data_IF_002382777910
#
_entry.id   IF_002382777910
#
_cell.length_a   1.000
_cell.length_b   1.000
_cell.length_c   1.000
_cell.angle_alpha   90.00
_cell.angle_beta   90.00
_cell.angle_gamma   90.00
#
_symmetry.space_group_name_H-M   'P 1'
#
loop_
_entity.id
_entity.type
_entity.pdbx_description
1 polymer ?
#
# COMPACT_ATOMS: atom_id res chain seq x y z
N UNK A 1 -29.12 -1.01 6.47
CA UNK A 1 -27.82 -0.89 6.39
C UNK A 1 -26.90 -1.83 5.50
N UNK A 2 -26.17 -1.09 4.46
CA UNK A 2 -25.55 -1.66 3.42
C UNK A 2 -24.19 -2.05 4.37
N UNK A 3 -23.61 -3.52 4.02
CA UNK A 3 -22.37 -3.72 4.55
C UNK A 3 -21.50 -3.14 3.92
N UNK A 4 -20.30 -3.18 4.91
CA UNK A 4 -18.85 -1.98 4.50
C UNK A 4 -17.82 -3.22 3.36
N UNK A 5 -17.30 -2.64 2.61
CA UNK A 5 -16.17 -3.45 1.76
C UNK A 5 -15.31 -3.06 1.29
N UNK A 6 -14.46 -3.50 1.54
CA UNK A 6 -12.58 -2.99 1.05
C UNK A 6 -12.68 -3.89 -0.18
N UNK A 7 -12.01 -2.77 -1.10
CA UNK A 7 -11.72 -3.20 -2.88
C UNK A 7 -10.19 -3.02 -2.18
N UNK A 8 -9.25 -4.30 -2.42
CA UNK A 8 -8.25 -4.35 -2.65
C UNK A 8 -7.38 -4.70 -4.55
N UNK A 9 -6.77 -3.64 -4.33
CA UNK A 9 -6.52 -3.82 -6.03
C UNK A 9 -4.86 -4.13 -5.99
N UNK A 10 -4.41 -5.18 -6.52
CA UNK A 10 -2.96 -5.75 -6.95
C UNK A 10 -2.17 -5.12 -7.80
N UNK A 11 -1.12 -4.48 -7.83
CA UNK A 11 -0.02 -4.15 -8.65
C UNK A 11 1.08 -4.48 -8.30
N UNK A 12 1.49 -5.84 -8.56
CA UNK A 12 2.37 -6.24 -8.28
C UNK A 12 3.73 -6.12 -8.80
N UNK A 13 3.77 -4.95 -9.47
CA UNK A 13 5.25 -4.66 -9.93
C UNK A 13 6.24 -3.87 -9.67
N UNK A 14 7.51 -3.85 -9.46
CA UNK A 14 8.36 -3.23 -8.48
C UNK A 14 8.28 -2.53 -7.27
N UNK A 15 8.21 -3.91 -6.49
CA UNK A 15 7.88 -3.38 -4.73
C UNK A 15 8.89 -3.93 -3.99
N UNK A 16 9.45 -3.27 -3.43
CA UNK A 16 10.85 -3.66 -2.61
C UNK A 16 10.52 -4.01 -1.26
N UNK A 17 9.24 -4.07 -0.73
CA UNK A 17 8.48 -5.08 0.35
C UNK A 17 7.84 -6.70 0.12
N UNK A 18 7.90 -6.68 -1.32
CA UNK A 18 7.03 -7.77 -1.95
C UNK A 18 7.96 -8.86 -2.58
N UNK A 19 9.34 -8.46 -2.12
CA UNK A 19 10.32 -9.38 -2.83
C UNK A 19 10.43 -11.32 -2.52
N UNK A 20 10.46 -11.99 -3.47
CA UNK A 20 9.96 -12.91 -3.10
C UNK A 20 8.24 -13.47 -3.09
N UNK A 21 7.43 -12.60 -2.67
CA UNK A 21 6.31 -13.24 -2.98
C UNK A 21 5.52 -13.17 -4.46
N UNK A 22 6.40 -12.67 -5.33
CA UNK A 22 5.78 -13.09 -7.11
C UNK A 22 7.30 -13.25 -7.77
N UNK A 23 7.31 -14.28 -8.98
CA UNK A 23 8.33 -14.43 -9.96
C UNK A 23 9.13 -13.49 -10.29
N UNK A 24 10.27 -13.33 -10.50
CA UNK A 24 10.87 -12.17 -11.08
C UNK A 24 10.28 -11.72 -12.49
N UNK A 25 9.65 -12.64 -13.23
CA UNK A 25 8.98 -12.28 -14.57
C UNK A 25 7.85 -11.51 -13.92
N UNK A 26 7.44 -11.49 -13.00
CA UNK A 26 5.96 -10.33 -12.70
C UNK A 26 7.02 -8.86 -12.60
N UNK A 27 7.90 -8.96 -11.67
CA UNK A 27 8.79 -7.78 -11.58
C UNK A 27 9.46 -7.26 -12.47
N UNK A 28 10.37 -7.93 -13.65
CA UNK A 28 10.57 -7.46 -14.39
C UNK A 28 9.27 -7.31 -15.61
N UNK A 29 8.09 -7.60 -15.73
CA UNK A 29 7.12 -7.42 -16.57
C UNK A 29 7.50 -5.74 -17.48
N UNK A 30 7.33 -5.90 -18.92
CA UNK A 30 7.57 -4.87 -19.96
C UNK A 30 6.62 -4.76 -20.31
N UNK A 31 6.15 -3.19 -20.65
CA UNK A 31 4.79 -2.49 -20.93
C UNK A 31 3.80 -3.09 -21.40
N UNK A 32 4.06 -4.23 -22.36
CA UNK A 32 3.32 -4.54 -23.27
C UNK A 32 2.62 -5.95 -21.96
N UNK A 33 3.26 -6.98 -21.32
CA UNK A 33 2.74 -7.53 -20.30
C UNK A 33 1.75 -6.37 -18.78
N UNK A 34 2.18 -5.48 -18.76
CA UNK A 34 1.63 -4.39 -18.18
C UNK A 34 0.30 -4.43 -18.73
N UNK A 35 0.00 -4.02 -19.95
CA UNK A 35 -1.21 -3.35 -20.49
C UNK A 35 -2.42 -4.57 -20.76
N UNK A 36 -1.39 -6.25 -20.59
CA UNK A 36 -2.27 -7.30 -21.15
C UNK A 36 -2.74 -7.36 -19.34
N UNK A 37 -2.10 -7.29 -18.50
CA UNK A 37 -2.33 -7.68 -16.73
C UNK A 37 -3.43 -6.51 -16.34
N UNK A 38 -3.75 -5.42 -17.04
CA UNK A 38 -4.79 -4.24 -16.75
C UNK A 38 -5.97 -4.10 -17.67
N UNK A 39 -6.03 -5.69 -18.54
CA UNK A 39 -7.14 -5.26 -19.10
C UNK A 39 -7.54 -6.81 -18.61
N UNK A 40 -6.65 -7.72 -18.00
CA UNK A 40 -7.38 -9.06 -17.35
C UNK A 40 -7.77 -8.25 -15.76
N UNK A 41 -7.16 -7.14 -15.09
CA UNK A 41 -7.63 -6.75 -13.72
C UNK A 41 -8.69 -6.09 -14.27
N UNK A 42 -9.23 -5.11 -14.89
CA UNK A 42 -10.31 -4.34 -15.67
C UNK A 42 -11.37 -5.65 -15.64
N UNK A 43 -11.57 -6.42 -16.41
CA UNK A 43 -12.17 -8.23 -16.18
C UNK A 43 -12.61 -8.00 -15.15
N UNK A 44 -11.58 -8.75 -14.32
CA UNK A 44 -11.77 -8.96 -12.78
C UNK A 44 -12.57 -8.28 -11.96
N UNK A 45 -12.08 -7.00 -11.97
CA UNK A 45 -13.14 -5.92 -11.11
C UNK A 45 -14.44 -6.13 -11.66
N UNK A 46 -14.73 -6.06 -13.15
CA UNK A 46 -16.24 -5.69 -13.45
C UNK A 46 -17.16 -6.84 -13.26
N UNK A 47 -16.41 -8.65 -13.34
CA UNK A 47 -16.63 -10.09 -13.08
C UNK A 47 -17.43 -9.59 -11.08
N UNK A 48 -15.89 -9.54 -10.27
CA UNK A 48 -16.31 -9.40 -9.12
C UNK A 48 -17.14 -8.65 -8.52
N UNK A 49 -17.76 -7.61 -8.88
CA UNK A 49 -18.45 -6.70 -8.66
C UNK A 49 -20.28 -6.85 -8.91
N UNK A 50 -20.56 -8.25 -9.02
CA UNK A 50 -21.49 -9.11 -9.76
C UNK A 50 -21.71 -9.20 -8.21
N UNK A 51 -20.89 -9.97 -6.77
CA UNK A 51 -21.26 -10.57 -5.95
C UNK A 51 -21.01 -9.12 -4.78
N UNK A 52 -20.98 -8.05 -5.50
CA UNK A 52 -20.77 -6.89 -4.15
C UNK A 52 -22.13 -5.89 -4.43
N UNK A 53 -23.24 -6.31 -5.50
CA UNK A 53 -24.13 -4.69 -5.71
C UNK A 53 -24.72 -4.47 -4.22
N UNK A 54 -24.52 -5.45 -3.33
CA UNK A 54 -25.16 -4.42 -2.02
C UNK A 54 -24.84 -4.16 -1.16
N UNK A 55 -23.35 -4.49 -1.16
CA UNK A 55 -22.33 -3.95 -0.47
C UNK A 55 -21.90 -2.28 -1.35
N UNK A 56 -21.52 -1.41 0.38
CA UNK A 56 -20.90 -0.38 0.40
C UNK A 56 -19.32 0.18 0.33
N UNK A 57 -18.48 0.25 -1.06
CA UNK A 57 -17.06 0.25 -0.81
C UNK A 57 -16.36 1.35 0.09
N UNK A 58 -16.11 1.34 1.04
CA UNK A 58 -15.79 2.29 1.67
C UNK A 58 -14.23 2.33 2.29
N UNK A 59 -13.27 1.62 1.70
CA UNK A 59 -12.35 1.69 1.16
C UNK A 59 -12.12 0.99 0.06
N UNK A 60 -10.89 1.84 -0.61
CA UNK A 60 -9.70 1.03 -2.02
C UNK A 60 -8.48 1.62 -1.82
N UNK A 61 -7.74 -0.03 -1.61
CA UNK A 61 -6.10 -0.03 -1.46
C UNK A 61 -5.62 -0.23 -2.44
N UNK A 62 -4.48 0.16 -3.16
CA UNK A 62 -3.49 -0.65 -4.01
C UNK A 62 -2.65 -1.30 -2.99
N UNK A 63 -2.51 -2.68 -3.66
CA UNK A 63 -1.54 -3.35 -2.79
C UNK A 63 -0.44 -4.12 -3.63
N UNK A 64 -0.04 -5.29 -2.81
CA UNK A 64 0.95 -5.90 -3.69
C UNK A 64 2.38 -5.52 -4.41
N UNK A 65 1.90 -4.05 -4.51
CA UNK A 65 3.30 -2.79 -4.83
C UNK A 65 2.82 -1.24 -5.21
N UNK A 66 3.83 -0.95 -5.54
CA UNK A 66 3.22 0.45 -5.80
C UNK A 66 2.45 0.79 -7.30
N UNK A 67 1.61 1.29 -6.31
CA UNK A 67 0.58 1.94 -8.26
C UNK A 67 1.71 2.79 -9.41
N UNK A 68 2.33 3.49 -8.91
CA UNK A 68 3.51 3.83 -9.79
C UNK A 68 4.12 3.20 -10.76
N UNK A 69 4.00 1.66 -10.24
CA UNK A 69 4.37 0.79 -11.21
C UNK A 69 3.70 1.20 -12.83
N UNK A 70 2.46 0.91 -12.59
CA UNK A 70 1.53 1.11 -13.81
C UNK A 70 1.81 2.82 -14.34
N UNK A 71 1.26 3.03 -16.02
CA UNK A 71 0.92 4.23 -15.91
C UNK A 71 -0.18 5.04 -15.49
N UNK A 72 -0.06 6.38 -15.77
CA UNK A 72 -1.51 7.21 -15.49
C UNK A 72 -2.41 6.73 -15.49
N UNK A 73 -2.70 6.20 -17.33
CA UNK A 73 -3.46 6.12 -18.13
C UNK A 73 -4.42 4.66 -17.54
N UNK A 74 -3.17 3.84 -17.22
CA UNK A 74 -3.10 2.58 -17.04
C UNK A 74 -4.46 2.36 -15.30
N UNK A 75 -3.65 3.14 -14.98
CA UNK A 75 -4.79 3.81 -13.64
C UNK A 75 -6.16 4.18 -13.53
N UNK A 76 -6.20 5.22 -14.77
CA UNK A 76 -7.45 5.89 -15.06
C UNK A 76 -8.41 4.66 -15.21
N UNK A 77 -8.22 3.89 -16.25
CA UNK A 77 -8.90 2.24 -16.56
C UNK A 77 -9.75 1.98 -14.97
N UNK A 78 -8.70 1.34 -14.54
CA UNK A 78 -8.73 1.08 -13.10
C UNK A 78 -9.92 1.65 -12.09
N UNK A 79 -9.05 2.49 -12.00
CA UNK A 79 -10.52 3.46 -10.85
C UNK A 79 -11.27 3.67 -12.25
N UNK A 80 -11.65 3.89 -13.43
CA UNK A 80 -12.58 3.98 -14.11
C UNK A 80 -13.83 2.52 -14.46
N UNK A 81 -13.07 1.87 -14.22
CA UNK A 81 -13.86 0.19 -14.22
C UNK A 81 -14.40 0.20 -11.95
N UNK A 82 -13.87 0.33 -11.52
CA UNK A 82 -14.21 0.40 -9.81
C UNK A 82 -15.57 1.63 -9.87
N UNK A 83 -15.34 2.86 -10.33
CA UNK A 83 -16.31 3.39 -10.43
C UNK A 83 -17.67 3.12 -10.83
N UNK A 84 -17.53 2.42 -12.16
CA UNK A 84 -18.94 1.95 -12.37
C UNK A 84 -19.56 0.73 -12.38
N UNK A 85 -18.93 0.00 -11.32
CA UNK A 85 -19.27 -1.28 -11.05
C UNK A 85 -19.60 -1.63 -9.31
N UNK A 86 -19.11 -0.52 -9.18
CA UNK A 86 -18.81 -0.51 -7.40
C UNK A 86 -19.36 0.87 -6.79
N UNK A 87 -20.50 0.93 -6.00
CA UNK A 87 -20.96 1.84 -5.03
C UNK A 87 -20.13 2.14 -3.61
N UNK A 88 -19.47 3.67 -4.41
CA UNK A 88 -18.43 3.58 -3.61
C UNK A 88 -19.09 4.62 -1.93
N UNK A 89 -19.01 5.08 -0.82
CA UNK A 89 -19.02 5.41 -0.19
C UNK A 89 -19.09 7.14 -0.33
N UNK A 90 -19.65 7.83 0.27
CA UNK A 90 -19.11 9.29 0.25
C UNK A 90 -18.11 9.47 1.47
N UNK A 91 -16.49 10.12 0.88
CA UNK A 91 -15.75 10.00 1.62
C UNK A 91 -14.56 8.53 1.84
N UNK A 92 -15.27 7.25 0.85
CA UNK A 92 -14.19 6.17 0.49
C UNK A 92 -12.63 6.53 0.95
N UNK A 93 -12.23 5.62 1.55
CA UNK A 93 -10.59 5.96 1.46
C UNK A 93 -10.10 5.42 0.25
N UNK A 94 -9.38 6.39 0.08
CA UNK A 94 -8.29 5.36 -1.25
C UNK A 94 -6.83 6.17 -0.50
N UNK A 95 -6.17 5.26 -0.99
CA UNK A 95 -4.87 4.85 -0.47
C UNK A 95 -3.60 4.17 -1.51
N UNK A 96 -2.90 4.07 -1.07
CA UNK A 96 -1.89 3.58 -1.46
C UNK A 96 -0.16 3.26 -0.61
N UNK A 97 0.51 2.35 -1.06
CA UNK A 97 1.85 1.57 -0.75
C UNK A 97 2.73 2.49 -1.51
N UNK A 98 3.65 3.58 -1.59
CA UNK A 98 4.60 3.48 -3.28
C UNK A 98 5.88 3.78 -2.59
N UNK A 99 7.21 2.92 -3.46
CA UNK A 99 8.29 3.44 -3.64
C UNK A 99 9.04 4.78 -3.34
N UNK A 100 10.24 4.91 -2.82
CA UNK A 100 11.06 6.13 -2.54
C UNK A 100 11.25 6.46 -4.21
N UNK A 101 10.65 7.54 -4.85
CA UNK A 101 10.60 7.89 -5.74
C UNK A 101 9.73 7.51 -7.44
N UNK A 102 8.55 6.80 -6.76
CA UNK A 102 7.42 6.52 -7.45
C UNK A 102 6.72 7.88 -7.57
N UNK A 103 6.66 8.61 -6.92
CA UNK A 103 5.86 9.92 -7.02
C UNK A 103 5.85 10.76 -7.96
N UNK A 104 5.37 11.25 -9.38
CA UNK A 104 5.81 12.02 -10.40
C UNK A 104 4.87 12.96 -10.15
N UNK A 105 4.72 14.45 -11.09
CA UNK A 105 3.85 15.18 -11.29
C UNK A 105 2.58 14.59 -11.91
N UNK A 106 2.61 13.81 -12.80
CA UNK A 106 1.56 12.90 -13.56
C UNK A 106 0.87 11.94 -12.12
N UNK A 107 1.85 11.49 -11.96
CA UNK A 107 0.90 10.44 -10.44
C UNK A 107 0.00 11.21 -9.78
N UNK A 108 0.99 12.51 -9.26
CA UNK A 108 0.56 13.28 -8.48
C UNK A 108 -1.02 13.71 -8.58
N UNK A 109 -0.99 13.92 -10.14
CA UNK A 109 -2.20 14.33 -10.34
C UNK A 109 -3.06 12.83 -10.80
N UNK A 110 -3.20 12.30 -10.87
CA UNK A 110 -3.62 11.06 -11.01
C UNK A 110 -4.76 11.09 -9.26
N UNK A 111 -3.68 11.00 -8.81
CA UNK A 111 -3.95 10.97 -6.83
C UNK A 111 -5.26 12.00 -6.73
N UNK A 112 -4.98 13.48 -7.24
CA UNK A 112 -5.30 14.59 -7.10
C UNK A 112 -6.72 14.46 -7.37
N UNK A 113 -6.94 14.17 -8.94
CA UNK A 113 -8.25 13.54 -9.24
C UNK A 113 -9.47 12.41 -9.28
N UNK A 114 -8.50 11.31 -8.35
CA UNK A 114 -8.97 10.27 -8.15
C UNK A 114 -8.91 10.12 -6.17
N UNK A 115 -9.14 11.43 -5.77
CA UNK A 115 -9.41 11.59 -4.55
C UNK A 115 -8.34 10.08 -3.50
N UNK A 116 -6.90 10.03 -4.01
CA UNK A 116 -6.09 9.41 -3.25
C UNK A 116 -6.19 10.31 -1.93
N UNK A 117 -6.14 9.70 -0.87
CA UNK A 117 -6.03 10.63 0.62
C UNK A 117 -4.66 10.38 0.90
N UNK A 118 -4.27 9.34 0.67
CA UNK A 118 -2.69 9.60 1.21
C UNK A 118 -1.69 8.60 0.51
N UNK A 119 -0.33 8.15 0.31
CA UNK A 119 0.65 7.20 0.01
C UNK A 119 1.34 7.30 1.38
N UNK A 120 1.53 6.18 1.59
CA UNK A 120 2.51 5.36 2.24
C UNK A 120 4.34 5.11 1.57
N UNK A 121 5.00 6.01 1.77
CA UNK A 121 6.28 5.70 1.29
C UNK A 121 7.25 4.81 2.54
N UNK A 122 7.80 3.24 1.55
CA UNK A 122 8.91 2.85 1.87
C UNK A 122 10.03 3.49 1.64
N UNK A 123 10.36 4.16 3.12
CA UNK A 123 11.84 4.76 3.16
C UNK A 123 12.16 3.32 4.01
N UNK A 124 11.85 2.34 4.36
CA UNK A 124 12.23 1.54 5.44
C UNK A 124 13.13 2.00 6.16
N UNK A 125 14.66 2.07 6.16
CA UNK A 125 15.65 2.69 7.01
C UNK A 125 16.18 3.69 6.43
N UNK A 126 16.92 4.25 7.22
CA UNK A 126 17.95 5.68 7.07
C UNK A 126 19.22 5.07 7.04
N UNK A 127 19.48 3.71 6.90
CA UNK A 127 20.46 3.16 6.74
C UNK A 127 20.84 2.69 5.47
N UNK A 128 22.03 2.96 4.77
CA UNK A 128 22.15 2.92 3.61
C UNK A 128 23.11 1.31 3.27
N UNK A 129 23.74 0.98 3.78
CA UNK A 129 24.37 -0.35 4.38
C UNK A 129 23.16 -1.48 4.42
N UNK A 130 22.35 -1.17 5.79
CA UNK A 130 21.13 -2.02 6.09
C UNK A 130 20.39 -2.07 5.19
N UNK A 131 20.03 -1.20 3.93
CA UNK A 131 19.71 -1.33 2.57
C UNK A 131 20.11 -1.99 1.26
N UNK A 132 21.48 -1.63 1.47
CA UNK A 132 22.28 -2.45 0.23
C UNK A 132 22.16 -3.50 0.80
N UNK A 133 22.17 -4.82 2.44
CA UNK A 133 22.36 -6.26 2.54
C UNK A 133 21.45 -6.68 1.97
N UNK A 134 19.88 -5.96 1.91
CA UNK A 134 18.81 -6.70 1.45
C UNK A 134 18.47 -6.33 0.14
N UNK A 135 19.51 -5.80 -0.84
CA UNK A 135 19.45 -5.69 -2.15
C UNK A 135 18.46 -4.89 -2.55
N UNK A 136 18.36 -3.59 -1.23
CA UNK A 136 17.51 -2.15 -1.53
C UNK A 136 18.19 -0.78 -1.93
N UNK A 137 17.84 -0.37 -3.02
CA UNK A 137 18.62 1.08 -3.52
C UNK A 137 18.57 2.23 -1.62
N UNK A 138 19.40 2.90 -1.97
CA UNK A 138 19.28 3.68 -0.49
C UNK A 138 17.95 4.51 -1.00
N UNK A 139 17.11 5.24 -0.30
CA UNK A 139 15.94 5.60 -0.42
C UNK A 139 15.98 7.06 0.02
N UNK A 140 16.65 7.74 1.13
CA UNK A 140 16.46 9.19 1.42
C UNK A 140 16.11 10.32 0.21
N UNK A 141 17.02 10.53 -0.48
CA UNK A 141 16.95 11.66 -1.52
C UNK A 141 15.61 11.30 -2.29
N UNK A 142 15.09 9.80 -3.30
CA UNK A 142 14.20 9.57 -3.28
C UNK A 142 12.46 9.87 -2.96
N UNK A 143 12.95 9.61 -1.73
CA UNK A 143 12.01 10.07 -0.40
C UNK A 143 11.57 11.54 -0.55
N UNK A 144 12.88 12.08 -0.05
CA UNK A 144 12.47 13.57 -0.31
C UNK A 144 12.17 14.59 -1.68
N UNK A 145 12.27 13.75 -2.61
CA UNK A 145 11.34 13.57 -3.56
C UNK A 145 10.27 13.82 -4.08
N UNK A 146 9.72 12.33 -3.52
CA UNK A 146 8.59 12.33 -3.35
C UNK A 146 7.40 13.93 -2.51
N UNK A 147 8.47 14.02 -1.02
CA UNK A 147 7.57 14.85 -0.43
C UNK A 147 8.13 16.42 -1.44
N UNK A 148 8.84 16.70 -2.15
CA UNK A 148 8.62 17.64 -2.73
C UNK A 148 7.55 17.85 -4.04
N UNK A 149 7.47 16.99 -4.63
CA UNK A 149 6.49 16.60 -5.85
C UNK A 149 4.80 16.76 -4.76
N UNK A 150 4.86 16.57 -3.43
CA UNK A 150 3.33 16.24 -2.89
C UNK A 150 3.21 17.66 -2.44
N UNK A 151 4.50 18.49 -2.20
CA UNK A 151 4.02 20.43 -1.66
C UNK A 151 3.79 20.69 -2.69
N UNK A 152 4.15 20.61 -3.74
CA UNK A 152 4.35 21.21 -5.00
C UNK A 152 2.59 21.05 -5.86
N UNK A 153 2.57 20.15 -5.89
CA UNK A 153 0.93 19.55 -6.31
C UNK A 153 -0.11 19.87 -5.75
N UNK A 154 -0.15 20.05 -4.04
CA UNK A 154 -0.81 19.90 -3.27
C UNK A 154 -1.68 18.27 -2.88
N UNK A 155 -1.05 17.29 -3.41
CA UNK A 155 -1.76 16.25 -3.36
C UNK A 155 -0.80 14.99 -3.47
N UNK A 156 -0.69 13.95 -3.12
CA UNK A 156 -1.66 13.04 -2.02
C UNK A 156 -0.68 13.88 -0.29
N UNK A 157 -1.46 13.66 0.60
CA UNK A 157 -0.62 13.47 1.73
C UNK A 157 -0.23 12.49 1.75
N UNK A 158 1.21 12.18 2.60
CA UNK A 158 2.06 11.29 2.57
C UNK A 158 2.34 10.82 4.24
N UNK A 159 2.39 9.46 4.17
CA UNK A 159 2.80 8.76 5.20
C UNK A 159 4.41 8.29 4.60
N UNK A 160 4.92 7.61 6.24
CA UNK A 160 6.13 6.91 5.74
C UNK A 160 6.08 5.39 6.33
N UNK A 161 6.43 4.54 6.04
CA UNK A 161 6.68 3.16 6.39
C UNK A 161 8.34 3.04 7.18
N UNK A 162 8.25 2.71 8.27
CA UNK A 162 10.28 2.02 8.39
C UNK A 162 10.28 0.59 8.94
N UNK A 163 10.77 -0.23 8.48
CA UNK A 163 11.13 -1.41 8.86
C UNK A 163 11.76 -1.64 10.05
N UNK A 164 11.65 -1.61 11.37
CA UNK A 164 12.72 -1.86 12.59
C UNK A 164 13.84 -3.03 12.42
N UNK A 165 13.31 -4.20 12.00
CA UNK A 165 14.18 -4.99 11.53
C UNK A 165 15.21 -4.69 10.62
N UNK A 166 15.50 -3.76 10.01
CA UNK A 166 16.58 -3.52 8.81
C UNK A 166 17.94 -2.69 10.04
N UNK A 167 17.32 -1.75 10.96
CA UNK A 167 18.21 -0.77 11.71
C UNK A 167 18.38 -1.71 12.73
N UNK A 168 20.18 -1.83 12.79
CA UNK A 168 21.06 -2.52 13.55
C UNK A 168 21.20 -1.69 15.02
N UNK A 169 20.50 -1.83 16.25
CA UNK A 169 20.84 -1.23 17.32
C UNK A 169 19.62 -0.04 17.33
N UNK A 170 19.89 1.13 18.20
CA UNK A 170 19.28 2.15 18.64
C UNK A 170 19.70 3.59 17.79
N UNK A 171 20.58 3.30 17.59
CA UNK A 171 21.49 4.53 16.95
C UNK A 171 21.03 4.65 15.47
N UNK A 172 20.67 3.52 14.62
CA UNK A 172 20.50 3.28 13.73
C UNK A 172 19.05 3.32 13.65
N UNK A 173 18.34 3.27 14.07
CA UNK A 173 16.39 3.13 14.46
C UNK A 173 15.80 4.93 14.58
N UNK A 174 16.68 5.24 16.00
CA UNK A 174 16.44 7.10 15.63
C UNK A 174 17.49 7.69 14.94
N UNK A 175 18.31 6.88 13.99
CA UNK A 175 18.28 8.08 12.84
C UNK A 175 17.41 7.96 11.29
N UNK A 176 16.80 6.77 11.23
CA UNK A 176 15.53 6.04 10.68
C UNK A 176 14.15 7.14 10.91
N UNK A 177 14.09 7.04 12.06
CA UNK A 177 12.91 8.05 12.59
C UNK A 177 13.12 8.92 12.73
N UNK A 178 13.92 9.90 13.00
CA UNK A 178 14.81 11.22 12.46
C UNK A 178 14.60 11.95 11.34
N UNK A 179 15.02 10.68 10.13
CA UNK A 179 15.12 11.52 8.36
C UNK A 179 13.31 10.90 8.52
N UNK A 180 12.84 10.55 8.65
CA UNK A 180 10.88 10.17 8.78
C UNK A 180 10.26 11.49 9.17
N UNK A 181 10.80 11.57 10.39
CA UNK A 181 9.72 12.74 11.05
C UNK A 181 10.16 14.56 10.48
N UNK A 182 11.77 14.50 10.14
CA UNK A 182 12.09 15.49 9.17
C UNK A 182 11.46 15.87 8.45
N UNK A 183 10.25 14.82 7.94
CA UNK A 183 9.37 15.59 6.82
C UNK A 183 8.17 15.88 6.80
N UNK A 184 7.65 15.79 7.87
CA UNK A 184 6.47 16.26 8.82
C UNK A 184 5.64 15.14 8.53
N UNK A 185 5.58 14.14 7.98
CA UNK A 185 4.26 13.19 7.28
C UNK A 185 2.82 12.95 8.45
N UNK A 186 2.23 12.38 7.53
CA UNK A 186 1.13 12.44 8.26
C UNK A 186 0.78 11.45 8.94
N UNK A 187 1.90 9.98 8.83
CA UNK A 187 2.14 9.61 9.63
C UNK A 187 2.85 8.28 9.17
N UNK A 188 3.49 7.89 10.62
CA UNK A 188 5.18 6.90 10.44
C UNK A 188 4.60 5.74 11.25
N UNK A 189 4.25 4.57 10.15
CA UNK A 189 4.36 3.28 10.59
C UNK A 189 5.73 2.63 10.75
N UNK A 190 5.74 1.20 11.46
CA UNK A 190 6.87 0.58 11.87
C UNK A 190 6.74 -0.45 12.08
N UNK A 191 6.86 -0.86 11.04
CA UNK A 191 7.00 -2.52 11.25
C UNK A 191 7.96 -3.36 11.65
N UNK A 192 8.31 -4.67 12.23
CA UNK A 192 9.24 -5.27 12.88
C UNK A 192 9.72 -4.78 14.40
N UNK A 193 8.76 -4.13 14.89
CA UNK A 193 9.14 -3.62 16.41
C UNK A 193 9.16 -4.23 17.26
N UNK A 194 8.25 -5.59 17.10
CA UNK A 194 8.24 -6.75 17.96
C UNK A 194 9.55 -7.71 18.47
N UNK A 195 9.81 -8.71 19.11
CA UNK A 195 11.27 -9.19 19.82
C UNK A 195 11.76 -8.62 20.03
N UNK A 196 13.21 -8.86 20.15
CA UNK A 196 14.62 -8.49 20.80
C UNK A 196 14.81 -7.11 20.83
N UNK A 197 14.75 -6.70 22.12
CA UNK A 197 14.66 -4.93 21.81
C UNK A 197 13.60 -4.13 21.47
N UNK A 198 12.23 -4.77 21.75
CA UNK A 198 11.11 -4.16 21.56
C UNK A 198 10.43 -2.94 22.40
N UNK A 199 10.51 -3.22 23.87
CA UNK A 199 10.81 -2.17 24.36
C UNK A 199 11.41 -1.33 24.31
N UNK A 200 12.69 -1.01 24.10
CA UNK A 200 13.24 -0.16 23.66
C UNK A 200 12.79 0.61 22.64
N UNK A 201 12.33 -0.02 21.41
CA UNK A 201 12.20 0.54 20.37
C UNK A 201 10.61 1.39 20.51
N UNK A 202 9.82 0.98 21.09
CA UNK A 202 8.64 1.40 21.20
C UNK A 202 9.08 2.93 22.29
N UNK A 203 9.81 2.68 23.51
CA UNK A 203 10.01 4.18 23.99
C UNK A 203 10.87 5.16 23.15
N UNK A 204 11.69 4.95 22.34
CA UNK A 204 12.36 5.65 21.19
C UNK A 204 11.43 6.20 19.92
N UNK A 205 10.50 5.28 19.28
CA UNK A 205 9.22 6.03 19.26
C UNK A 205 8.13 6.67 19.62
N UNK A 206 7.89 6.43 20.90
CA UNK A 206 6.74 7.14 21.79
C UNK A 206 7.71 8.90 22.16
N UNK A 207 8.77 8.22 22.69
CA UNK A 207 9.92 9.91 22.89
C UNK A 207 9.99 10.64 21.43
N UNK A 208 10.22 10.34 20.22
CA UNK A 208 10.81 11.09 19.42
C UNK A 208 9.03 11.55 18.42
N UNK A 209 7.98 10.85 18.13
CA UNK A 209 6.72 11.23 17.55
C UNK A 209 6.49 12.19 18.00
N UNK A 210 6.53 11.77 19.83
CA UNK A 210 5.60 12.73 20.67
C UNK A 210 5.99 14.21 20.61
N UNK A 211 7.57 14.17 20.49
CA UNK A 211 8.46 15.68 20.28
C UNK A 211 7.56 16.33 18.79
N UNK A 212 7.33 15.34 18.19
CA UNK A 212 6.63 16.02 16.58
C UNK A 212 5.71 16.67 16.86
N UNK A 213 5.05 16.39 18.01
CA UNK A 213 3.17 16.63 18.13
C UNK A 213 2.50 15.17 17.56
N UNK A 214 3.01 14.10 17.17
CA UNK A 214 2.55 12.67 16.37
C UNK A 214 2.07 11.73 18.03
N UNK A 215 1.06 11.75 17.71
CA UNK A 215 0.14 10.53 18.91
C UNK A 215 0.13 9.21 18.44
N UNK A 216 0.15 8.02 18.90
CA UNK A 216 0.21 6.88 18.72
C UNK A 216 -1.10 6.34 18.72
N UNK A 217 -2.08 5.90 17.47
CA UNK A 217 -3.06 5.54 16.64
C UNK A 217 -3.10 3.85 16.54
N UNK A 218 -4.50 3.79 16.36
CA UNK A 218 -4.64 1.74 15.78
C UNK A 218 -3.71 1.56 14.78
N UNK A 219 -3.25 0.71 14.36
CA UNK A 219 -2.96 0.24 13.36
C UNK A 219 -3.14 -0.64 12.94
N UNK A 220 -4.60 -0.77 12.93
CA UNK A 220 -5.83 -1.80 12.56
C UNK A 220 -5.34 -3.35 12.63
N UNK A 221 -6.02 -4.00 12.61
CA UNK A 221 -6.26 -5.36 13.22
C UNK A 221 -5.57 -6.22 12.21
N UNK A 222 -5.43 -5.65 10.80
CA UNK A 222 -4.56 -6.61 9.99
C UNK A 222 -3.20 -6.45 9.64
N UNK A 223 -2.79 -5.45 10.42
CA UNK A 223 -1.49 -4.83 10.81
C UNK A 223 -0.63 -6.55 11.27
N UNK A 224 0.50 -6.72 10.51
CA UNK A 224 1.34 -7.76 11.22
C UNK A 224 1.77 -7.17 12.28
N UNK A 225 2.61 -8.55 13.25
CA UNK A 225 2.62 -8.34 14.75
C UNK A 225 3.82 -7.77 14.48
N UNK A 226 3.40 -6.69 15.51
CA UNK A 226 4.64 -5.62 16.01
C UNK A 226 4.97 -4.33 14.84
N UNK A 227 3.86 -4.14 14.43
CA UNK A 227 3.75 -2.83 13.51
C UNK A 227 3.10 -1.83 14.69
N UNK A 228 3.27 -0.88 14.94
CA UNK A 228 3.06 0.50 15.75
C UNK A 228 2.70 1.89 14.70
N UNK A 229 2.03 2.84 14.86
CA UNK A 229 1.56 3.29 14.39
C UNK A 229 1.39 4.96 14.79
N UNK A 230 2.38 6.14 14.74
CA UNK A 230 1.89 7.46 14.67
C UNK A 230 1.47 8.44 14.13
N UNK A 231 0.38 8.81 14.09
CA UNK A 231 -0.06 9.96 13.51
C UNK A 231 -0.20 11.66 13.76
N UNK A 232 -0.16 12.90 12.93
CA UNK A 232 -0.11 14.02 13.26
C UNK A 232 -1.57 13.95 13.26
N UNK A 233 -1.72 15.49 13.55
CA UNK A 233 -3.16 15.76 13.67
C UNK A 233 -3.86 16.10 12.51
N UNK A 234 -5.14 15.26 12.63
CA UNK A 234 -6.17 14.86 11.42
C UNK A 234 -6.02 13.77 11.02
N UNK A 235 -4.94 12.95 11.30
CA UNK A 235 -4.73 11.59 10.51
C UNK A 235 -6.03 10.61 11.73
N UNK A 236 -6.46 9.96 11.26
CA UNK A 236 -7.75 8.98 11.98
C UNK A 236 -7.26 7.91 12.96
N UNK A 237 -6.13 7.32 12.00
CA UNK A 237 -5.78 6.39 12.18
C UNK A 237 -5.66 5.36 10.99
N UNK A 238 -5.35 3.57 11.50
CA UNK A 238 -5.02 3.27 9.70
C UNK A 238 -6.84 2.50 9.97
N UNK A 239 -6.98 2.24 8.04
CA UNK A 239 -8.54 1.79 8.72
C UNK A 239 -8.75 0.14 9.27
N UNK A 240 -10.02 -0.02 9.82
CA UNK A 240 -10.35 -0.55 11.03
C UNK A 240 -10.00 -2.26 9.91
N UNK A 241 -10.59 -3.39 10.43
CA UNK A 241 -10.79 -4.36 9.65
C UNK A 241 -12.71 -4.64 9.25
N UNK A 242 -11.75 -4.79 7.60
CA UNK A 242 -13.57 -4.97 7.05
C UNK A 242 -13.53 -6.76 7.07
N UNK A 243 -15.10 -6.91 7.18
CA UNK A 243 -15.47 -8.39 7.20
C UNK A 243 -15.69 -9.07 5.57
N UNK A 244 -15.66 -8.00 4.90
CA UNK A 244 -15.76 -8.55 3.95
C UNK A 244 -14.85 -7.34 2.43
N UNK A 245 -14.03 -8.11 2.00
CA UNK A 245 -12.88 -7.63 1.04
C UNK A 245 -13.03 -8.89 0.07
N UNK A 246 -13.07 -7.41 -1.01
CA UNK A 246 -12.91 -7.96 -2.72
C UNK A 246 -11.22 -7.25 -3.18
N UNK A 247 -10.20 -8.62 -3.26
CA UNK A 247 -9.32 -8.51 -3.61
C UNK A 247 -8.88 -8.98 -4.83
N UNK A 248 -8.92 -7.63 -6.07
CA UNK A 248 -8.55 -8.02 -7.67
C UNK A 248 -7.08 -8.15 -7.67
N UNK A 249 -6.87 -9.14 -8.56
CA UNK A 249 -5.50 -8.83 -9.63
C UNK A 249 -4.40 -10.10 -8.75
N UNK A 250 -3.34 -10.23 -9.41
CA UNK A 250 -2.41 -11.02 -9.05
C UNK A 250 -1.89 -11.15 -7.31
N UNK A 251 -2.02 -12.06 -6.92
CA UNK A 251 -1.82 -12.40 -5.53
C UNK A 251 -2.84 -11.63 -4.65
N UNK A 252 -3.80 -10.65 -4.81
CA UNK A 252 -5.02 -10.70 -4.01
C UNK A 252 -5.62 -11.26 -3.14
N UNK A 253 -5.89 -10.91 -2.07
CA UNK A 253 -6.95 -11.84 -0.93
C UNK A 253 -8.29 -10.91 -0.68
N UNK A 254 -9.38 -12.03 -1.13
CA UNK A 254 -10.57 -11.47 -0.69
C UNK A 254 -11.11 -12.65 0.49
N UNK A 255 -11.89 -12.19 1.14
CA UNK A 255 -12.41 -11.89 2.70
C UNK A 255 -13.72 -12.10 2.47
N UNK A 256 -14.97 -13.22 2.68
CA UNK A 256 -16.81 -13.41 3.16
C UNK A 256 -16.41 -14.01 3.98
N UNK A 257 -17.28 -13.53 5.31
CA UNK A 257 -17.83 -14.47 6.10
C UNK A 257 -16.93 -15.39 6.68
N UNK A 258 -15.56 -14.72 6.98
CA UNK A 258 -14.41 -15.34 7.42
C UNK A 258 -13.49 -16.42 6.63
N UNK A 259 -14.38 -16.58 5.94
CA UNK A 259 -13.51 -17.37 4.76
C UNK A 259 -12.31 -16.48 3.49
N UNK A 260 -11.44 -17.52 3.59
CA UNK A 260 -10.29 -16.24 2.34
C UNK A 260 -9.98 -16.82 1.24
N UNK A 261 -9.85 -16.26 0.56
CA UNK A 261 -9.11 -16.84 -0.95
C UNK A 261 -8.12 -15.92 -1.12
N UNK A 262 -7.40 -16.38 -2.03
CA UNK A 262 -6.03 -15.94 -3.29
C UNK A 262 -6.28 -15.82 -4.32
N UNK A 263 -6.07 -15.18 -5.21
CA UNK A 263 -5.98 -15.08 -6.18
C UNK A 263 -4.47 -15.64 -6.85
N UNK A 264 -4.13 -16.15 -7.96
CA UNK A 264 -2.80 -17.05 -8.46
C UNK A 264 -2.04 -15.80 -8.51
N UNK A 265 -0.81 -16.16 -8.06
CA UNK A 265 0.60 -15.52 -8.27
C UNK A 265 1.32 -15.87 -10.23
N UNK A 266 0.79 -16.39 -10.39
CA UNK A 266 1.37 -16.64 -12.14
C UNK A 266 0.82 -15.78 -13.25
N UNK A 267 1.06 -15.20 -14.02
CA UNK A 267 0.57 -14.30 -14.60
C UNK A 267 0.07 -14.48 -16.25
N UNK A 268 0.53 -15.47 -16.54
CA UNK A 268 0.03 -15.95 -17.92
C UNK A 268 -1.35 -16.93 -17.41
N UNK A 269 -1.36 -17.33 -16.28
CA UNK A 269 -2.74 -17.85 -15.71
C UNK A 269 -3.85 -17.28 -15.55
N UNK A 270 -3.23 -15.72 -14.79
CA UNK A 270 -4.02 -14.73 -14.34
C UNK A 270 -4.66 -13.99 -15.64
N UNK A 271 -3.65 -13.45 -16.64
CA UNK A 271 -4.14 -12.74 -17.87
C UNK A 271 -5.19 -13.79 -18.78
N UNK A 272 -4.76 -15.08 -18.91
CA UNK A 272 -5.73 -16.12 -19.56
C UNK A 272 -7.21 -16.43 -19.22
N UNK A 273 -7.16 -16.45 -17.48
CA UNK A 273 -8.72 -16.61 -16.67
C UNK A 273 -9.04 -15.99 -15.85
N UNK A 274 -8.75 -14.21 -15.85
CA UNK A 274 -9.78 -13.40 -14.96
C UNK A 274 -10.81 -13.57 -14.37
N UNK A 275 -11.51 -13.43 -15.90
CA UNK A 275 -13.05 -13.76 -15.60
C UNK A 275 -13.61 -14.78 -14.98
N UNK A 276 -13.06 -15.70 -14.40
CA UNK A 276 -13.29 -17.09 -13.94
C UNK A 276 -12.61 -17.19 -12.45
N UNK A 277 -13.18 -16.45 -11.58
CA UNK A 277 -12.75 -16.22 -10.00
C UNK A 277 -12.08 -17.71 -9.68
N UNK A 278 -12.90 -18.77 -9.76
CA UNK A 278 -12.92 -19.81 -9.60
C UNK A 278 -11.82 -20.71 -10.14
N UNK A 279 -11.42 -20.26 -11.45
CA UNK A 279 -10.17 -21.28 -11.74
C UNK A 279 -8.08 -20.50 -11.44
N UNK A 280 -8.51 -19.13 -10.93
CA UNK A 280 -8.04 -18.23 -10.52
C UNK A 280 -7.11 -18.15 -9.21
N UNK A 281 -8.47 -18.19 -8.44
CA UNK A 281 -8.79 -18.36 -6.89
C UNK A 281 -8.47 -19.91 -6.44
N UNK A 282 -7.82 -19.93 -4.97
CA UNK A 282 -7.66 -20.81 -3.96
C UNK A 282 -7.86 -20.48 -2.52
N UNK A 283 -8.64 -21.59 -1.85
CA UNK A 283 -8.50 -20.84 -0.65
C UNK A 283 -7.77 -20.77 0.32
N UNK A 284 -7.30 -20.13 1.47
CA UNK A 284 -6.72 -20.16 1.99
C UNK A 284 -6.23 -21.03 3.23
#
# INVERSE_FOLDING_TARGET
MSESLKLSISTPFRSFGTKGRFPDSVFGAGNAAKATYVDALVAEIEGAALDAQDMLVDEVEFVNGPASSLTTEQLERIMRAVRRNYRLAEGALIHATEVPGGLSVDYAGFCKNNHVEYLEIELLSADAMALRAEKLPPANDACVACYQVAYFTGAPKLGILLDAGLDKGERAFRASISQALGRSPLFVRVIGAAGEGAGTRLKILQEMCSKHGMRRVDAGMLSAPGTVVYGADGFAGMPGPHTNQIGCGLGAVSAFDGVRFKTTGDLAIYAAKSADFASIAHQL
#
